data_IF_852138912589
#
_entry.id   IF_852138912589
#
_cell.length_a   1.000
_cell.length_b   1.000
_cell.length_c   1.000
_cell.angle_alpha   90.00
_cell.angle_beta   90.00
_cell.angle_gamma   90.00
#
_symmetry.space_group_name_H-M   'P 1'
#
loop_
_entity.id
_entity.type
_entity.pdbx_description
1 polymer ?
#
# COMPACT_ATOMS: atom_id res chain seq x y z
N UNK A 1 -28.05 -3.80 -28.60
CA UNK A 1 -27.14 -3.07 -28.88
C UNK A 1 -25.76 -3.75 -28.27
N UNK A 2 -25.25 -4.14 -28.59
CA UNK A 2 -23.71 -4.88 -28.49
C UNK A 2 -23.17 -3.91 -27.44
N UNK A 3 -22.47 -3.85 -26.60
CA UNK A 3 -22.11 -3.45 -25.51
C UNK A 3 -20.53 -3.14 -26.03
N UNK A 4 -20.18 -1.94 -25.69
CA UNK A 4 -19.07 -1.61 -26.51
C UNK A 4 -18.12 -2.22 -25.18
N UNK A 5 -17.53 -2.90 -25.59
CA UNK A 5 -16.69 -4.10 -25.06
C UNK A 5 -15.19 -4.49 -25.22
N UNK A 6 -14.29 -2.77 -24.95
CA UNK A 6 -12.69 -3.11 -25.13
C UNK A 6 -12.37 -3.76 -24.51
N UNK A 7 -11.71 -4.20 -25.04
CA UNK A 7 -10.67 -5.22 -24.10
C UNK A 7 -9.31 -4.68 -23.12
N UNK A 8 -9.18 -2.97 -23.30
CA UNK A 8 -8.08 -2.50 -22.65
C UNK A 8 -9.25 -1.65 -21.64
N UNK A 9 -10.21 -1.37 -21.69
CA UNK A 9 -11.15 -1.04 -20.60
C UNK A 9 -11.16 -2.13 -19.25
N UNK A 10 -11.68 -3.41 -19.56
CA UNK A 10 -11.72 -4.76 -19.25
C UNK A 10 -9.74 -4.64 -18.44
N UNK A 11 -8.96 -4.67 -18.92
CA UNK A 11 -7.62 -4.76 -18.58
C UNK A 11 -7.57 -3.63 -16.97
N UNK A 12 -7.83 -2.16 -17.82
CA UNK A 12 -7.72 -1.15 -16.89
C UNK A 12 -8.55 -1.77 -15.23
N UNK A 13 -9.69 -1.98 -15.61
CA UNK A 13 -10.57 -2.56 -14.48
C UNK A 13 -10.28 -3.40 -13.26
N UNK A 14 -9.64 -4.64 -14.27
CA UNK A 14 -8.43 -5.62 -13.29
C UNK A 14 -7.44 -5.17 -12.80
N UNK A 15 -6.73 -4.19 -13.35
CA UNK A 15 -5.58 -3.20 -12.69
C UNK A 15 -6.34 -3.03 -11.45
N UNK A 16 -7.03 -1.93 -11.14
CA UNK A 16 -7.59 -0.95 -10.51
C UNK A 16 -8.15 -2.02 -9.08
N UNK A 17 -8.91 -2.95 -9.54
CA UNK A 17 -9.55 -3.73 -8.59
C UNK A 17 -8.60 -4.79 -7.48
N UNK A 18 -7.19 -4.79 -8.49
CA UNK A 18 -6.14 -5.49 -8.09
C UNK A 18 -5.24 -4.97 -6.83
N UNK A 19 -5.01 -3.75 -7.64
CA UNK A 19 -4.52 -2.57 -6.59
C UNK A 19 -5.02 -2.26 -4.95
N UNK A 20 -6.61 -2.16 -5.44
CA UNK A 20 -7.69 -2.19 -4.25
C UNK A 20 -7.52 -3.02 -3.31
N UNK A 21 -7.20 -4.05 -3.96
CA UNK A 21 -7.13 -5.53 -2.99
C UNK A 21 -6.00 -5.80 -2.75
N UNK A 22 -4.98 -5.32 -3.28
CA UNK A 22 -3.64 -5.35 -2.32
C UNK A 22 -3.56 -4.15 -0.79
N UNK A 23 -3.83 -2.88 -1.45
CA UNK A 23 -4.25 -1.63 -0.65
C UNK A 23 -4.78 -1.93 0.37
N UNK A 24 -6.41 -2.51 -0.02
CA UNK A 24 -7.13 -3.02 1.61
C UNK A 24 -6.22 -3.80 2.72
N UNK A 25 -5.41 -4.79 1.86
CA UNK A 25 -4.50 -5.59 2.62
C UNK A 25 -3.54 -4.83 3.41
N UNK A 26 -3.02 -3.07 2.94
CA UNK A 26 -2.09 -2.75 3.62
C UNK A 26 -2.42 -1.72 4.85
N UNK A 27 -4.04 -1.24 4.39
CA UNK A 27 -4.22 -0.93 5.58
C UNK A 27 -4.39 -1.43 6.34
N UNK A 28 -4.87 -2.59 6.84
CA UNK A 28 -5.09 -3.81 7.85
C UNK A 28 -4.02 -4.25 8.26
N UNK A 29 -2.29 -3.62 8.17
CA UNK A 29 -1.38 -3.98 8.62
C UNK A 29 -1.42 -3.43 9.80
N UNK A 30 -1.49 -3.94 11.14
CA UNK A 30 -1.18 -3.43 12.40
C UNK A 30 -0.41 -3.78 13.41
N UNK A 31 0.20 -3.06 13.81
CA UNK A 31 1.52 -2.99 14.46
C UNK A 31 1.81 -3.08 15.56
N UNK A 32 1.58 -4.16 16.33
CA UNK A 32 2.13 -3.97 18.11
C UNK A 32 3.32 -4.07 18.95
N UNK A 33 3.38 -2.96 19.48
CA UNK A 33 4.27 -2.94 20.41
C UNK A 33 4.10 -3.27 21.74
N UNK A 34 4.68 -3.96 22.47
CA UNK A 34 4.71 -4.64 24.14
C UNK A 34 6.26 -4.72 24.67
N UNK A 35 6.12 -3.87 25.69
CA UNK A 35 6.89 -3.46 26.90
C UNK A 35 6.20 -3.87 28.10
N UNK A 36 7.37 -4.43 29.08
CA UNK A 36 6.81 -4.46 30.53
C UNK A 36 5.79 -3.60 31.02
N UNK A 37 5.49 -2.44 30.88
CA UNK A 37 4.52 -1.38 31.23
C UNK A 37 3.13 -0.86 30.06
N UNK A 38 3.70 -1.27 29.21
CA UNK A 38 2.77 -0.55 28.13
C UNK A 38 2.98 -1.48 26.62
N UNK A 39 1.31 -1.40 26.11
CA UNK A 39 0.96 -2.16 24.91
C UNK A 39 0.70 -0.72 24.21
N UNK A 40 1.29 -0.48 22.77
CA UNK A 40 0.84 0.55 21.87
C UNK A 40 1.04 -0.41 20.73
N UNK A 41 -0.62 0.34 20.40
CA UNK A 41 -1.46 -0.83 19.25
C UNK A 41 -1.42 0.47 17.85
N UNK A 42 -0.89 0.00 16.09
CA UNK A 42 -1.44 1.37 15.48
C UNK A 42 -1.45 0.30 13.97
N UNK A 43 -2.17 1.31 12.77
CA UNK A 43 -2.25 1.16 11.75
C UNK A 43 -0.40 1.82 10.90
N UNK A 44 0.31 0.76 10.00
CA UNK A 44 1.17 1.16 9.30
C UNK A 44 0.68 2.11 8.12
N UNK A 45 0.03 1.81 7.56
CA UNK A 45 -1.18 3.07 5.87
C UNK A 45 -2.14 3.32 6.91
N UNK A 46 -2.70 4.50 7.06
CA UNK A 46 -3.97 5.08 7.44
C UNK A 46 -4.70 5.75 6.09
N UNK A 47 -4.10 5.73 5.36
CA UNK A 47 -4.60 6.05 3.59
C UNK A 47 -4.00 5.85 2.27
N UNK A 48 -4.85 5.26 0.91
CA UNK A 48 -4.66 5.55 -0.05
C UNK A 48 -5.37 6.13 -0.66
N UNK A 49 -4.57 6.26 -1.77
CA UNK A 49 -5.52 7.28 -3.11
C UNK A 49 -5.08 6.62 -4.50
N UNK A 50 -5.88 6.41 -5.06
CA UNK A 50 -5.49 5.56 -6.55
C UNK A 50 -6.05 7.00 -7.57
N UNK A 51 -5.27 7.55 -7.87
CA UNK A 51 -5.45 8.13 -9.41
C UNK A 51 -5.57 7.60 -10.91
N UNK A 52 -6.35 7.03 -10.92
CA UNK A 52 -6.96 5.98 -11.96
C UNK A 52 -6.60 6.55 -13.41
N UNK A 53 -6.44 8.18 -13.54
CA UNK A 53 -6.41 9.22 -14.74
C UNK A 53 -4.67 9.16 -15.18
N UNK A 54 -3.86 9.40 -14.15
CA UNK A 54 -2.54 10.05 -14.28
C UNK A 54 -1.85 8.30 -13.61
N UNK A 55 -2.60 7.53 -13.65
CA UNK A 55 -1.76 6.12 -13.14
C UNK A 55 -1.21 6.02 -11.65
N UNK A 56 -1.49 7.15 -10.52
CA UNK A 56 -0.34 6.89 -9.52
C UNK A 56 -1.22 6.67 -8.48
N UNK A 57 -0.04 6.02 -7.69
CA UNK A 57 -0.72 5.62 -6.16
C UNK A 57 0.10 6.29 -4.88
N UNK A 58 -1.39 7.63 -4.57
CA UNK A 58 -0.26 7.81 -3.45
C UNK A 58 -0.53 7.30 -1.67
N UNK A 59 0.31 7.03 -1.13
CA UNK A 59 0.43 6.10 0.45
C UNK A 59 0.91 6.76 1.60
N UNK A 60 0.01 7.08 2.44
CA UNK A 60 0.17 8.04 3.44
C UNK A 60 1.34 7.16 4.82
N UNK A 61 1.87 6.80 5.29
CA UNK A 61 1.87 6.49 6.71
C UNK A 61 1.99 7.44 7.79
N UNK A 62 1.69 6.93 8.86
CA UNK A 62 1.65 7.94 9.79
C UNK A 62 2.86 8.42 10.50
N UNK A 63 3.02 9.71 10.82
CA UNK A 63 4.20 10.87 11.17
C UNK A 63 4.58 10.06 12.25
N UNK A 64 3.82 9.52 13.20
CA UNK A 64 4.83 8.34 14.30
C UNK A 64 5.21 7.33 13.80
N UNK A 65 5.35 6.62 12.44
CA UNK A 65 5.57 5.68 12.34
C UNK A 65 6.79 6.11 11.33
N UNK A 66 7.71 6.90 11.06
CA UNK A 66 9.10 7.15 10.31
C UNK A 66 9.73 6.44 10.63
N UNK A 67 10.04 6.27 12.36
CA UNK A 67 10.96 5.80 12.74
C UNK A 67 11.12 4.32 12.73
N UNK A 68 9.87 3.21 12.67
CA UNK A 68 9.96 2.16 12.42
C UNK A 68 9.80 1.84 10.92
N UNK A 69 9.48 2.84 10.01
CA UNK A 69 9.59 2.57 8.39
C UNK A 69 11.06 2.47 8.35
N UNK A 70 11.88 3.41 9.06
CA UNK A 70 13.70 3.54 8.99
C UNK A 70 14.22 2.11 9.54
N UNK A 71 13.41 1.48 10.74
CA UNK A 71 14.05 0.10 11.46
C UNK A 71 13.82 -0.99 10.30
N UNK A 72 12.66 -0.59 9.36
CA UNK A 72 12.25 -2.20 8.78
C UNK A 72 13.15 -2.41 7.48
N UNK A 73 13.24 -0.92 6.74
CA UNK A 73 14.15 -0.87 5.43
C UNK A 73 15.38 -0.60 5.71
N UNK A 74 15.98 -1.30 7.21
CA UNK A 74 17.11 -1.72 7.23
C UNK A 74 17.29 -3.16 6.81
N UNK A 75 16.44 -3.69 6.29
CA UNK A 75 16.31 -5.11 6.08
C UNK A 75 16.15 -5.95 5.11
N UNK A 76 15.36 -4.63 4.13
CA UNK A 76 15.18 -4.39 2.92
C UNK A 76 16.92 -4.29 1.95
N UNK A 77 16.64 -5.69 1.47
CA UNK A 77 17.84 -5.76 0.45
C UNK A 77 17.58 -4.58 -0.34
N UNK A 78 18.95 -4.20 -0.70
CA UNK A 78 18.99 -3.20 -1.52
C UNK A 78 18.56 -3.26 -3.36
N UNK A 79 18.62 -4.95 -3.88
CA UNK A 79 18.32 -6.00 -4.81
C UNK A 79 16.56 -5.77 -4.67
N UNK A 80 15.60 -5.62 -3.74
CA UNK A 80 14.57 -5.34 -4.27
C UNK A 80 13.75 -4.26 -4.49
N UNK A 81 14.63 -3.20 -3.93
CA UNK A 81 14.08 -1.87 -4.65
C UNK A 81 14.56 -1.46 -6.34
N UNK A 82 15.77 -1.89 -6.67
CA UNK A 82 15.34 -1.60 -8.38
C UNK A 82 14.78 -2.89 -9.15
N UNK A 83 14.17 -3.80 -8.42
CA UNK A 83 12.54 -4.33 -9.30
C UNK A 83 11.52 -3.65 -9.33
N UNK A 84 11.69 -2.38 -8.94
CA UNK A 84 10.33 -1.68 -8.71
C UNK A 84 10.60 -0.58 -9.74
N UNK A 85 11.65 -0.03 -10.22
CA UNK A 85 11.75 0.85 -10.89
C UNK A 85 11.80 0.62 -12.62
#
# INVERSE_FOLDING_TARGET
>A
ELSNYSPETRNINRFVDDLQRVYDKMLDIRYTIRTETKIKKFVLFYKYEIDISEKYLEIATSPDLKYILNSITNNFTKFELKEMT
#
